data_IF_531200662055
#
_entry.id   IF_531200662055
#
_cell.length_a   1.000
_cell.length_b   1.000
_cell.length_c   1.000
_cell.angle_alpha   90.00
_cell.angle_beta   90.00
_cell.angle_gamma   90.00
#
_symmetry.space_group_name_H-M   'P 1'
#
loop_
_entity.id
_entity.type
_entity.pdbx_description
1 polymer ?
#
# COMPACT_ATOMS: atom_id res chain seq x y z
N UNK A 1 -41.00 10.23 16.25
CA UNK A 1 -39.53 10.67 15.50
C UNK A 1 -39.15 11.41 14.31
N UNK A 2 -39.01 12.82 14.97
CA UNK A 2 -38.66 13.51 13.70
C UNK A 2 -37.44 13.29 12.59
N UNK A 3 -37.81 12.78 11.36
CA UNK A 3 -36.85 12.61 10.15
C UNK A 3 -36.21 14.07 10.03
N UNK A 4 -35.28 14.07 9.96
CA UNK A 4 -34.51 15.33 9.73
C UNK A 4 -33.80 15.15 8.40
N UNK A 5 -34.95 15.81 7.33
CA UNK A 5 -34.28 15.95 6.16
C UNK A 5 -33.20 17.04 6.02
N UNK A 6 -32.01 16.23 5.86
CA UNK A 6 -30.89 17.14 5.29
C UNK A 6 -31.36 17.79 4.00
N UNK A 7 -32.10 18.79 3.53
CA UNK A 7 -31.45 19.94 2.59
C UNK A 7 -30.43 20.26 2.11
N UNK A 8 -29.35 19.72 1.68
CA UNK A 8 -27.95 20.33 1.35
C UNK A 8 -28.35 21.00 0.66
N UNK A 9 -27.90 22.93 0.83
CA UNK A 9 -27.71 23.70 -0.91
C UNK A 9 -26.57 23.70 -1.31
N UNK A 10 -26.30 24.19 -2.70
CA UNK A 10 -25.51 23.95 -3.81
C UNK A 10 -24.45 24.53 -3.48
N UNK A 11 -24.47 25.30 -2.11
CA UNK A 11 -22.87 26.22 -1.82
C UNK A 11 -22.24 25.04 -0.53
N UNK A 12 -23.31 24.26 0.09
CA UNK A 12 -22.94 23.86 0.97
C UNK A 12 -22.20 22.35 0.55
N UNK A 13 -23.03 21.66 -0.59
CA UNK A 13 -21.96 20.79 -1.42
C UNK A 13 -20.59 21.19 -2.15
N UNK A 14 -20.55 22.45 -2.45
CA UNK A 14 -19.37 22.69 -2.88
C UNK A 14 -18.28 22.92 -1.96
N UNK A 15 -18.55 23.77 -1.13
CA UNK A 15 -17.76 23.46 0.37
C UNK A 15 -17.11 22.54 0.61
N UNK A 16 -18.33 21.36 0.93
CA UNK A 16 -17.83 20.15 0.95
C UNK A 16 -16.72 19.52 0.31
N UNK A 17 -17.52 19.29 -1.04
CA UNK A 17 -16.16 18.96 -1.94
C UNK A 17 -15.18 19.46 -1.99
N UNK A 18 -15.10 20.50 -1.95
CA UNK A 18 -13.47 21.39 -1.80
C UNK A 18 -12.82 21.08 -0.43
N UNK A 19 -13.64 21.03 0.58
CA UNK A 19 -12.66 20.77 1.94
C UNK A 19 -12.02 18.71 1.95
N UNK A 20 -12.86 18.28 0.99
CA UNK A 20 -12.59 16.44 0.49
C UNK A 20 -11.65 16.84 -0.18
N UNK A 21 -11.54 17.76 -1.61
CA UNK A 21 -10.40 17.86 -2.09
C UNK A 21 -9.20 17.51 -1.60
N UNK A 22 -8.66 19.16 -0.75
CA UNK A 22 -8.35 20.05 0.37
C UNK A 22 -7.24 18.81 1.22
N UNK A 23 -8.45 17.67 1.85
CA UNK A 23 -7.72 16.58 2.52
C UNK A 23 -7.37 15.37 2.01
N UNK A 24 -7.51 15.15 0.23
CA UNK A 24 -7.16 14.33 -0.22
C UNK A 24 -6.12 14.08 0.04
N UNK A 25 -5.51 12.75 -0.49
CA UNK A 25 -3.83 12.12 -0.34
C UNK A 25 -3.56 11.39 -1.75
N UNK A 26 -2.50 11.46 -2.76
CA UNK A 26 -2.18 10.60 -3.18
C UNK A 26 -1.21 9.83 -3.21
N UNK A 27 -1.18 8.54 -2.96
CA UNK A 27 -0.83 7.77 -2.53
C UNK A 27 0.07 6.82 -3.86
N UNK A 28 1.35 6.71 -3.76
CA UNK A 28 2.13 6.51 -5.05
C UNK A 28 3.04 5.47 -4.56
N UNK A 29 2.94 4.36 -5.36
CA UNK A 29 3.44 2.98 -4.50
C UNK A 29 4.25 2.38 -6.13
N UNK A 30 5.44 2.13 -5.56
CA UNK A 30 6.31 1.37 -6.90
C UNK A 30 6.90 -0.04 -6.03
N UNK A 31 6.04 -1.15 -6.67
CA UNK A 31 6.57 -2.37 -6.39
C UNK A 31 7.22 -3.23 -7.45
N UNK A 32 8.29 -4.10 -6.60
CA UNK A 32 9.06 -4.75 -7.32
C UNK A 32 8.84 -6.15 -6.47
N UNK A 33 9.45 -7.15 -7.45
CA UNK A 33 9.75 -8.67 -7.08
C UNK A 33 11.10 -9.58 -7.62
N UNK A 34 11.81 -9.67 -6.63
CA UNK A 34 12.61 -10.11 -6.86
C UNK A 34 12.84 -11.88 -6.55
N UNK A 35 13.44 -12.66 -7.37
CA UNK A 35 13.43 -13.85 -7.41
C UNK A 35 15.52 -14.55 -6.52
N UNK A 36 15.75 -14.63 -5.86
CA UNK A 36 16.82 -15.51 -5.79
C UNK A 36 17.88 -14.06 -5.54
N UNK A 37 17.67 -13.15 -5.37
CA UNK A 37 17.99 -11.76 -4.65
C UNK A 37 18.73 -11.05 -6.24
N UNK A 38 18.46 -11.47 -7.76
CA UNK A 38 19.14 -10.70 -8.79
C UNK A 38 18.08 -10.82 -9.69
N UNK A 39 17.07 -11.40 -9.89
CA UNK A 39 16.38 -11.40 -11.47
C UNK A 39 15.22 -10.69 -10.98
N UNK A 40 14.77 -9.38 -11.47
CA UNK A 40 13.49 -8.86 -11.54
C UNK A 40 12.75 -9.29 -11.99
N UNK A 41 11.52 -10.36 -11.38
CA UNK A 41 10.40 -11.04 -12.11
C UNK A 41 9.57 -10.03 -12.89
N UNK A 42 9.36 -8.76 -11.75
CA UNK A 42 8.01 -8.49 -12.18
C UNK A 42 8.25 -7.08 -11.48
N UNK A 43 7.62 -6.01 -12.02
CA UNK A 43 7.39 -4.35 -11.37
C UNK A 43 6.25 -4.04 -11.29
N UNK A 44 5.66 -3.34 -10.86
CA UNK A 44 4.71 -2.27 -10.99
C UNK A 44 5.17 -0.53 -10.84
N UNK A 45 4.15 0.35 -10.62
CA UNK A 45 3.89 1.48 -10.65
C UNK A 45 2.52 2.16 -10.46
N UNK A 46 1.65 2.49 -9.41
CA UNK A 46 0.20 2.94 -9.28
C UNK A 46 -0.31 3.80 -8.44
N UNK A 47 -0.52 4.63 -9.01
CA UNK A 47 -1.20 6.08 -7.71
C UNK A 47 -2.44 5.63 -7.54
N UNK A 48 -2.91 5.99 -6.36
CA UNK A 48 -4.23 5.85 -6.24
C UNK A 48 -4.71 7.29 -5.10
N UNK A 49 -5.65 7.65 -5.34
CA UNK A 49 -6.43 8.54 -4.31
C UNK A 49 -7.00 8.39 -3.13
N UNK A 50 -6.94 8.68 -2.16
CA UNK A 50 -7.79 8.10 -1.02
C UNK A 50 -7.98 9.72 0.36
N UNK A 51 -8.06 9.47 1.33
CA UNK A 51 -8.30 10.86 2.73
C UNK A 51 -7.62 10.03 3.56
N UNK A 52 -7.29 10.61 4.33
CA UNK A 52 -6.89 10.29 6.00
C UNK A 52 -7.56 9.35 6.77
N UNK A 53 -7.36 8.28 7.45
CA UNK A 53 -7.78 6.85 7.55
C UNK A 53 -8.26 5.82 6.63
N UNK A 54 -8.41 6.15 5.03
CA UNK A 54 -9.11 5.25 4.79
C UNK A 54 -7.76 4.88 3.43
N UNK A 55 -7.95 3.24 3.28
CA UNK A 55 -7.06 2.61 2.68
C UNK A 55 -6.83 2.10 1.74
N UNK A 56 -6.14 2.19 1.24
CA UNK A 56 -5.74 1.88 -0.20
C UNK A 56 -5.32 0.76 -0.27
N UNK A 57 -5.56 -0.15 -1.46
CA UNK A 57 -5.54 -1.57 -1.69
C UNK A 57 -4.83 -1.93 -2.81
N UNK A 58 -3.45 -2.80 -2.91
CA UNK A 58 -3.03 -3.32 -4.73
C UNK A 58 -2.99 -4.97 -3.95
N UNK A 59 -2.59 -5.53 -5.16
CA UNK A 59 -2.54 -6.83 -5.10
C UNK A 59 -1.45 -6.82 -6.27
N UNK A 60 -0.30 -7.85 -6.15
CA UNK A 60 0.67 -7.86 -7.18
C UNK A 60 0.59 -9.69 -7.28
N UNK A 61 0.52 -10.41 -8.43
CA UNK A 61 0.21 -11.36 -9.03
C UNK A 61 1.31 -11.67 -9.84
N UNK A 62 2.40 -12.64 -9.28
CA UNK A 62 3.88 -13.22 -9.46
C UNK A 62 3.12 -14.94 -9.96
N UNK A 63 4.41 -15.34 -10.50
CA UNK A 63 4.15 -16.80 -10.79
C UNK A 63 3.68 -17.88 -10.05
N UNK A 64 4.34 -17.75 -8.70
CA UNK A 64 4.33 -18.69 -7.77
C UNK A 64 3.78 -17.61 -6.31
N UNK A 65 3.72 -16.24 -6.90
CA UNK A 65 3.58 -15.41 -5.31
C UNK A 65 2.18 -14.44 -5.29
N UNK A 66 1.77 -14.46 -4.52
CA UNK A 66 0.26 -13.53 -4.35
C UNK A 66 0.63 -12.75 -3.42
N UNK A 67 0.48 -11.21 -3.64
CA UNK A 67 0.92 -10.62 -2.69
C UNK A 67 -0.35 -9.51 -2.41
N UNK A 68 -1.21 -9.20 -1.64
CA UNK A 68 -2.08 -7.84 -0.98
C UNK A 68 -1.98 -6.99 0.17
N UNK A 69 -1.35 -5.90 -0.57
CA UNK A 69 -1.20 -4.97 0.65
C UNK A 69 -1.93 -4.21 0.71
N UNK A 70 -2.36 -3.43 1.68
CA UNK A 70 -3.14 -2.41 2.48
C UNK A 70 -2.18 -1.06 2.81
N UNK A 71 -2.14 0.09 2.23
CA UNK A 71 -2.04 1.07 2.72
C UNK A 71 -3.22 2.48 3.78
N UNK A 72 -2.98 2.80 4.81
CA UNK A 72 -3.59 3.24 5.49
C UNK A 72 -3.24 4.61 6.26
N UNK A 73 -2.89 5.60 5.13
CA UNK A 73 -2.75 7.01 6.06
C UNK A 73 -3.55 7.43 6.79
N UNK A 74 -2.72 8.12 8.10
CA UNK A 74 -3.77 8.84 9.09
C UNK A 74 -2.55 10.07 9.62
N UNK A 75 -3.42 11.36 8.67
CA UNK A 75 -2.68 13.14 9.46
C UNK A 75 -2.37 12.69 10.64
N UNK A 76 -1.41 13.43 11.12
CA UNK A 76 -0.63 13.90 12.00
C UNK A 76 -0.07 15.54 12.08
N UNK A 77 -0.52 16.36 12.47
CA UNK A 77 -0.61 17.83 11.82
C UNK A 77 -0.88 17.71 10.52
N UNK A 78 0.19 19.35 10.28
CA UNK A 78 0.05 19.92 8.70
C UNK A 78 0.53 18.82 7.46
N UNK A 79 2.24 18.12 8.28
CA UNK A 79 2.99 17.26 7.08
C UNK A 79 3.25 16.32 7.78
N UNK A 80 3.22 15.84 8.96
CA UNK A 80 3.23 14.59 8.89
C UNK A 80 2.53 13.53 9.16
N UNK A 81 2.69 12.33 9.04
CA UNK A 81 1.85 11.47 8.59
C UNK A 81 2.13 9.98 9.03
N UNK A 82 1.31 9.15 9.80
CA UNK A 82 1.22 7.84 10.40
C UNK A 82 0.61 7.01 9.00
N UNK A 83 1.67 6.10 8.32
CA UNK A 83 1.25 5.02 7.21
C UNK A 83 1.31 3.78 7.94
N UNK A 84 -0.29 3.17 8.24
CA UNK A 84 0.02 2.11 8.00
C UNK A 84 0.03 0.80 7.24
N UNK A 85 0.81 0.11 6.89
CA UNK A 85 0.98 -1.12 6.11
C UNK A 85 0.62 -2.55 6.71
N UNK A 86 -0.46 -3.10 5.53
CA UNK A 86 -0.67 -4.57 6.03
C UNK A 86 -0.48 -5.28 4.87
N UNK A 87 0.41 -6.02 4.98
CA UNK A 87 0.57 -7.09 4.03
C UNK A 87 0.32 -8.53 4.08
N UNK A 88 -0.43 -9.29 3.47
CA UNK A 88 -0.77 -10.54 2.83
C UNK A 88 -0.31 -11.16 1.52
N UNK A 89 0.61 -12.42 2.36
CA UNK A 89 1.73 -12.85 0.95
C UNK A 89 0.74 -14.60 1.32
N UNK A 90 0.71 -15.01 -0.30
CA UNK A 90 0.80 -16.52 -0.68
C UNK A 90 1.76 -17.30 -1.40
N UNK A 91 2.69 -18.37 -0.53
CA UNK A 91 3.67 -18.73 -1.82
C UNK A 91 3.24 -19.70 -2.23
N UNK A 92 3.70 -20.61 -3.25
CA UNK A 92 3.15 -21.43 -3.76
C UNK A 92 4.50 -22.72 -4.27
N UNK A 93 4.53 -23.00 -4.11
CA UNK A 93 5.96 -24.49 -4.23
C UNK A 93 5.60 -25.15 -5.58
N UNK A 94 6.95 -24.94 -6.45
CA UNK A 94 6.73 -25.27 -7.26
C UNK A 94 5.48 -26.50 -8.31
N UNK A 95 5.32 -27.41 -7.35
CA UNK A 95 4.26 -28.42 -7.76
C UNK A 95 2.62 -27.91 -7.23
N UNK A 96 2.74 -26.72 -7.01
CA UNK A 96 1.40 -26.10 -6.52
C UNK A 96 0.31 -26.73 -5.93
N UNK A 97 1.01 -28.10 -4.89
CA UNK A 97 0.58 -28.47 -3.73
C UNK A 97 0.50 -27.66 -2.24
N UNK A 98 1.19 -27.18 -2.04
CA UNK A 98 1.56 -26.78 -0.95
C UNK A 98 1.81 -24.63 -0.78
N UNK A 99 0.58 -24.13 -0.56
CA UNK A 99 0.41 -22.89 -0.19
C UNK A 99 1.19 -21.99 1.20
N UNK A 100 2.27 -21.37 1.65
CA UNK A 100 2.75 -20.60 2.52
C UNK A 100 1.73 -19.33 2.81
N UNK A 101 1.22 -19.54 3.34
CA UNK A 101 0.69 -17.85 3.71
C UNK A 101 1.71 -17.06 4.88
N UNK A 102 1.68 -15.82 4.68
CA UNK A 102 2.39 -15.16 5.90
C UNK A 102 1.46 -13.42 5.56
N UNK A 103 1.92 -13.11 6.96
CA UNK A 103 1.28 -12.03 7.26
C UNK A 103 1.80 -10.88 7.89
N UNK A 104 2.32 -9.93 7.30
CA UNK A 104 3.08 -8.77 7.90
C UNK A 104 1.96 -7.25 8.62
N UNK A 105 2.52 -6.37 9.40
CA UNK A 105 1.94 -5.36 9.52
C UNK A 105 2.96 -4.31 10.07
N UNK A 106 3.20 -2.85 9.86
CA UNK A 106 3.88 -1.82 10.23
C UNK A 106 3.42 -0.62 10.03
N UNK A 107 3.61 -0.12 11.11
CA UNK A 107 2.95 1.80 11.23
C UNK A 107 4.86 2.64 11.06
N UNK A 108 4.92 3.39 10.41
CA UNK A 108 5.63 4.12 10.09
C UNK A 108 5.40 5.72 9.74
N UNK A 109 6.01 6.36 10.58
CA UNK A 109 6.11 7.64 10.25
C UNK A 109 6.50 8.13 9.40
N UNK A 110 5.86 9.03 8.65
CA UNK A 110 6.21 9.20 7.22
C UNK A 110 6.13 11.13 7.06
N UNK A 111 6.39 11.84 6.26
CA UNK A 111 7.10 13.07 6.14
C UNK A 111 6.06 13.04 4.36
N UNK A 112 4.88 13.98 4.05
CA UNK A 112 4.54 14.06 3.20
C UNK A 112 5.55 14.28 1.95
N UNK A 113 5.71 13.51 0.78
CA UNK A 113 6.77 13.90 -0.32
C UNK A 113 7.66 13.07 -0.03
N UNK A 114 8.27 12.52 0.86
CA UNK A 114 8.80 11.44 1.25
C UNK A 114 9.07 10.15 1.07
N UNK A 115 9.57 9.37 0.23
CA UNK A 115 9.46 7.71 0.29
C UNK A 115 9.99 7.03 1.43
N UNK A 116 8.82 6.23 1.22
CA UNK A 116 9.22 4.92 3.08
C UNK A 116 9.51 3.99 1.99
N UNK A 117 10.07 2.38 2.10
CA UNK A 117 9.97 1.13 1.67
C UNK A 117 9.75 0.47 2.95
N UNK A 118 8.83 -0.34 2.24
CA UNK A 118 7.78 -1.23 3.15
C UNK A 118 8.39 -3.49 2.38
N UNK A 119 9.02 -3.72 3.44
CA UNK A 119 8.96 -5.06 3.26
C UNK A 119 8.24 -6.35 3.64
N UNK A 120 7.08 -6.81 2.41
CA UNK A 120 6.11 -7.41 3.59
C UNK A 120 6.36 -8.90 4.15
N UNK A 121 7.32 -9.59 3.25
CA UNK A 121 8.07 -10.51 3.92
C UNK A 121 9.36 -10.53 4.88
N UNK A 122 9.51 -8.99 5.08
CA UNK A 122 11.27 -8.48 5.82
C UNK A 122 11.98 -8.54 4.97
N UNK A 123 13.21 -7.32 5.38
CA UNK A 123 14.16 -6.87 4.69
C UNK A 123 14.72 -8.54 4.56
N UNK A 124 15.17 -8.59 3.60
CA UNK A 124 16.33 -9.62 3.41
C UNK A 124 17.67 -9.06 3.74
N UNK A 125 18.36 -9.24 5.13
CA UNK A 125 19.80 -9.58 5.33
C UNK A 125 19.57 -10.89 6.04
N UNK A 126 19.99 -12.29 5.44
CA UNK A 126 20.66 -13.52 6.40
C UNK A 126 19.58 -14.23 7.24
N UNK A 127 18.43 -13.82 7.66
CA UNK A 127 17.60 -15.25 8.17
C UNK A 127 16.77 -16.22 7.79
N UNK A 128 16.39 -16.29 6.61
CA UNK A 128 15.54 -17.69 6.03
C UNK A 128 16.45 -18.09 4.79
N UNK A 129 17.35 -19.04 5.39
CA UNK A 129 17.80 -20.17 4.72
C UNK A 129 15.97 -20.86 4.93
N UNK A 130 15.32 -21.02 3.51
CA UNK A 130 14.24 -21.53 3.61
C UNK A 130 15.14 -23.41 3.54
N UNK A 131 14.95 -24.19 4.82
CA UNK A 131 16.26 -25.47 4.51
C UNK A 131 15.34 -26.33 4.22
N UNK A 132 14.50 -26.19 2.73
CA UNK A 132 13.49 -27.19 1.64
C UNK A 132 13.76 -26.34 0.30
N UNK A 133 14.36 -27.27 -0.33
CA UNK A 133 15.03 -26.81 -1.61
C UNK A 133 14.18 -26.70 -2.75
N UNK A 134 12.51 -26.30 -2.14
CA UNK A 134 11.10 -26.58 -2.84
C UNK A 134 10.63 -25.07 -2.96
N UNK A 135 11.28 -24.51 -2.48
CA UNK A 135 11.03 -22.89 -2.32
C UNK A 135 11.47 -21.65 -2.85
N UNK A 136 11.40 -21.38 -3.75
CA UNK A 136 12.45 -20.36 -4.58
C UNK A 136 12.35 -18.76 -3.69
N UNK A 137 13.61 -18.48 -3.34
CA UNK A 137 13.28 -17.38 -2.70
C UNK A 137 13.27 -15.94 -3.07
N UNK A 138 11.86 -15.22 -2.20
CA UNK A 138 11.42 -14.22 -2.99
C UNK A 138 11.73 -12.67 -2.02
N UNK A 139 12.09 -11.79 -2.83
CA UNK A 139 12.47 -10.37 -2.18
C UNK A 139 10.98 -9.73 -2.67
N UNK A 140 10.54 -9.19 -1.91
CA UNK A 140 9.24 -8.14 -2.77
C UNK A 140 9.41 -6.68 -1.72
N UNK A 141 9.61 -5.76 -2.43
CA UNK A 141 10.03 -4.51 -1.98
C UNK A 141 8.67 -3.66 -2.60
N UNK A 142 7.62 -2.52 -2.03
CA UNK A 142 7.48 -1.49 -1.93
C UNK A 142 7.24 -0.40 -1.38
N UNK A 143 8.19 0.83 -2.59
CA UNK A 143 8.21 1.65 -2.40
C UNK A 143 7.25 2.33 -2.25
N UNK A 144 6.92 3.61 -0.89
CA UNK A 144 5.41 4.55 -1.07
C UNK A 144 6.12 6.15 -0.74
N UNK A 145 5.71 6.85 -1.38
CA UNK A 145 5.39 8.03 -1.26
C UNK A 145 3.74 8.50 -1.25
N UNK A 146 3.48 9.27 -0.15
CA UNK A 146 2.27 10.04 0.00
C UNK A 146 2.36 11.66 0.01
N UNK A 147 1.55 12.18 -1.05
CA UNK A 147 1.90 13.76 -1.13
C UNK A 147 0.14 14.30 -0.82
N UNK A 148 -0.20 15.66 -0.88
CA UNK A 148 -1.16 15.86 -1.01
C UNK A 148 -1.86 15.70 -2.31
N UNK A 149 -2.78 15.95 -2.27
CA UNK A 149 -3.76 15.41 -3.96
C UNK A 149 -3.72 16.50 -4.57
N UNK A 150 -3.17 17.22 -6.04
CA UNK A 150 -3.69 17.96 -6.68
C UNK A 150 -4.26 17.70 -7.87
N UNK A 151 -5.58 18.00 -7.93
CA UNK A 151 -6.73 17.85 -8.58
C UNK A 151 -5.66 18.41 -10.22
N UNK A 152 -5.73 17.88 -11.52
CA UNK A 152 -5.26 18.63 -12.48
C UNK A 152 -6.15 19.68 -13.01
N UNK A 153 -5.10 20.99 -12.69
CA UNK A 153 -5.80 21.96 -13.56
C UNK A 153 -6.33 21.86 -14.95
N UNK A 154 -7.39 22.19 -15.05
CA UNK A 154 -8.31 21.95 -16.39
C UNK A 154 -8.12 23.96 -17.08
#
# INVERSE_FOLDING_TARGET
MLATTLTLGADDLENALRLLSEQALSVNIAARITENGEETVWNMEVSRVTISGRAVTIRLDGSNVVVVVQFTPYQEGDNGLLLVAQGQTWVSGASGEEVQYRTSFKSMPVTLGEPVVFFPLGARLEEIAVTDDQYTSFNIELQVEVVPYQAAAE
#
